data_IF_394792946838
#
_entry.id   IF_394792946838
#
_cell.length_a   1.000
_cell.length_b   1.000
_cell.length_c   1.000
_cell.angle_alpha   90.00
_cell.angle_beta   90.00
_cell.angle_gamma   90.00
#
_symmetry.space_group_name_H-M   'P 1'
#
loop_
_entity.id
_entity.type
_entity.pdbx_description
1 polymer ?
#
# COMPACT_ATOMS: atom_id res chain seq x y z
N UNK A 1 21.08 -4.79 -9.21
CA UNK A 1 20.92 -4.26 -7.85
C UNK A 1 19.78 -4.58 -7.35
N UNK A 2 19.23 -5.08 -6.05
CA UNK A 2 18.27 -5.07 -5.14
C UNK A 2 18.13 -4.13 -4.16
N UNK A 3 17.12 -3.38 -3.81
CA UNK A 3 16.89 -2.79 -2.97
C UNK A 3 15.51 -3.14 -2.19
N UNK A 4 15.70 -2.78 -0.76
CA UNK A 4 14.43 -3.43 -0.12
C UNK A 4 14.22 -2.08 0.53
N UNK A 5 12.51 -1.82 0.10
CA UNK A 5 12.46 -0.42 0.76
C UNK A 5 11.23 -1.25 2.04
N UNK A 6 11.97 -0.52 3.17
CA UNK A 6 10.85 -0.66 4.64
C UNK A 6 10.38 0.55 4.66
N UNK A 7 8.48 0.74 4.45
CA UNK A 7 7.79 1.78 4.64
C UNK A 7 7.49 1.24 6.32
N UNK A 8 8.08 1.77 6.94
CA UNK A 8 7.47 1.95 8.11
C UNK A 8 6.70 3.09 8.16
N UNK A 9 4.93 2.67 8.22
CA UNK A 9 4.10 4.21 9.02
C UNK A 9 3.73 4.54 10.32
N UNK A 10 4.16 5.16 11.08
CA UNK A 10 3.53 5.42 12.00
C UNK A 10 2.95 6.23 12.42
N UNK A 11 1.81 5.86 12.50
CA UNK A 11 0.40 7.20 12.25
C UNK A 11 1.00 7.64 13.40
N UNK A 12 1.43 8.66 13.54
CA UNK A 12 1.40 9.86 14.54
C UNK A 12 -0.43 10.28 15.63
N UNK A 13 -1.47 8.95 15.90
CA UNK A 13 -2.12 9.86 16.39
C UNK A 13 -1.94 10.46 17.80
N UNK A 14 -2.29 11.80 17.22
CA UNK A 14 -2.49 12.83 18.19
C UNK A 14 -3.82 13.41 18.07
N UNK A 15 -4.95 12.79 18.31
CA UNK A 15 -5.74 13.27 18.94
C UNK A 15 -6.13 13.41 20.03
N UNK A 16 -6.11 14.84 20.58
CA UNK A 16 -6.54 15.39 21.70
C UNK A 16 -7.84 15.57 21.93
N UNK A 17 -8.40 14.68 22.20
CA UNK A 17 -9.78 14.62 23.17
C UNK A 17 -9.48 14.14 24.19
N UNK A 18 -9.80 15.01 25.26
CA UNK A 18 -10.21 14.62 26.84
C UNK A 18 -11.61 13.46 26.82
N UNK A 19 -11.36 12.67 27.25
CA UNK A 19 -11.99 12.35 28.81
C UNK A 19 -12.28 11.18 29.06
N UNK A 20 -12.32 10.15 30.58
CA UNK A 20 -11.77 9.13 31.47
C UNK A 20 -13.15 8.26 31.40
N UNK A 21 -12.36 7.14 31.60
CA UNK A 21 -12.97 5.86 31.98
C UNK A 21 -12.30 4.33 31.88
N UNK A 22 -12.05 4.21 33.17
CA UNK A 22 -12.36 2.51 34.09
C UNK A 22 -12.01 1.30 32.61
N UNK A 23 -10.41 0.74 32.86
CA UNK A 23 -10.46 -0.58 33.81
C UNK A 23 -11.58 -1.93 33.14
N UNK A 24 -11.18 -2.91 33.05
CA UNK A 24 -10.26 -3.61 33.36
C UNK A 24 -10.00 -5.04 33.14
N UNK A 25 -9.06 -6.39 33.34
CA UNK A 25 -9.18 -7.52 32.97
C UNK A 25 -9.20 -7.94 31.80
N UNK A 26 -8.55 -9.76 31.61
CA UNK A 26 -7.78 -10.48 31.86
C UNK A 26 -7.22 -11.45 30.91
N UNK A 27 -6.21 -12.24 31.31
CA UNK A 27 -5.42 -13.23 30.34
C UNK A 27 -6.33 -14.32 29.87
N UNK A 28 -6.29 -15.19 29.38
CA UNK A 28 -5.85 -16.55 28.72
C UNK A 28 -5.18 -16.81 27.79
N UNK A 29 -4.51 -17.79 27.64
CA UNK A 29 -3.79 -19.30 26.85
C UNK A 29 -4.23 -20.17 26.92
N UNK A 30 -4.20 -20.66 25.76
CA UNK A 30 -4.91 -22.48 25.13
C UNK A 30 -4.29 -22.76 24.04
N UNK A 31 -3.46 -23.50 23.69
CA UNK A 31 -3.19 -24.24 22.52
C UNK A 31 -4.17 -25.42 22.21
N UNK A 32 -3.91 -25.58 20.95
CA UNK A 32 -4.22 -27.07 20.30
C UNK A 32 -3.89 -27.17 18.93
N UNK A 33 -3.11 -28.35 18.67
CA UNK A 33 -2.34 -28.77 17.38
C UNK A 33 -4.53 -29.40 16.49
N UNK A 34 -4.54 -29.37 15.28
CA UNK A 34 -5.07 -30.51 14.81
C UNK A 34 -4.62 -30.92 13.22
N UNK A 35 -4.10 -31.53 12.96
CA UNK A 35 -4.41 -32.64 11.61
C UNK A 35 -5.48 -32.53 11.29
N UNK A 36 -5.85 -32.53 10.22
CA UNK A 36 -6.94 -33.84 9.13
C UNK A 36 -6.76 -33.19 8.09
N UNK A 37 -6.05 -34.82 7.34
CA UNK A 37 -6.30 -34.82 6.26
C UNK A 37 -7.83 -35.29 5.56
N UNK A 38 -8.08 -34.82 4.66
CA UNK A 38 -9.66 -35.13 3.87
C UNK A 38 -8.96 -34.49 2.05
N UNK A 39 -9.17 -35.16 1.17
CA UNK A 39 -9.49 -36.16 -0.04
C UNK A 39 -10.66 -35.68 -0.14
N UNK A 40 -11.12 -35.36 -2.06
CA UNK A 40 -12.13 -35.54 -2.45
C UNK A 40 -13.05 -34.18 -2.67
N UNK A 41 -13.63 -33.53 -3.99
CA UNK A 41 -14.51 -33.42 -4.88
C UNK A 41 -14.26 -33.02 -5.67
N UNK A 42 -14.52 -33.42 -7.04
CA UNK A 42 -14.60 -33.07 -8.38
C UNK A 42 -15.93 -32.45 -8.94
N UNK A 43 -16.44 -30.63 -8.75
CA UNK A 43 -17.26 -30.26 -8.85
C UNK A 43 -17.66 -30.02 -10.67
N UNK A 44 -18.62 -30.53 -10.92
CA UNK A 44 -18.94 -30.54 -12.21
C UNK A 44 -19.89 -29.23 -12.49
N UNK A 45 -19.31 -28.59 -13.34
CA UNK A 45 -19.95 -27.08 -13.34
C UNK A 45 -21.20 -27.24 -14.65
N UNK A 46 -22.27 -27.90 -14.34
CA UNK A 46 -23.15 -27.19 -15.35
C UNK A 46 -23.66 -25.72 -15.65
N UNK A 47 -24.10 -25.56 -16.95
CA UNK A 47 -24.46 -24.50 -17.33
C UNK A 47 -25.86 -24.45 -17.20
N UNK A 48 -26.37 -23.29 -16.83
CA UNK A 48 -27.62 -22.68 -16.04
C UNK A 48 -28.18 -21.38 -17.20
N UNK A 49 -28.92 -21.86 -18.12
CA UNK A 49 -29.17 -20.48 -18.94
C UNK A 49 -30.53 -19.68 -18.45
N UNK A 50 -29.95 -18.56 -19.44
CA UNK A 50 -31.70 -17.79 -19.28
C UNK A 50 -32.65 -17.12 -18.24
N UNK A 51 -33.10 -16.05 -17.95
CA UNK A 51 -34.24 -15.63 -17.44
C UNK A 51 -34.21 -14.12 -17.22
N UNK A 52 -34.42 -12.82 -18.32
CA UNK A 52 -35.66 -12.43 -18.72
C UNK A 52 -36.05 -11.35 -17.97
N UNK A 53 -36.16 -10.32 -18.72
CA UNK A 53 -36.40 -8.63 -18.59
C UNK A 53 -38.14 -8.32 -17.85
N UNK A 54 -37.91 -7.77 -16.76
CA UNK A 54 -38.86 -7.29 -16.30
C UNK A 54 -38.64 -5.64 -15.83
N UNK A 55 -39.10 -4.88 -17.05
CA UNK A 55 -39.57 -3.45 -17.24
C UNK A 55 -40.59 -2.93 -16.08
N UNK A 56 -39.93 -2.42 -15.44
CA UNK A 56 -41.19 -1.35 -14.13
C UNK A 56 -41.20 -0.01 -14.30
N UNK A 57 -41.76 0.49 -14.48
CA UNK A 57 -42.09 2.01 -14.51
C UNK A 57 -42.34 2.39 -12.98
N UNK A 58 -41.44 3.30 -13.01
CA UNK A 58 -41.19 4.15 -11.23
C UNK A 58 -42.50 5.34 -11.53
N UNK A 59 -43.61 5.19 -10.64
CA UNK A 59 -44.67 6.17 -9.92
C UNK A 59 -44.09 7.43 -9.11
N UNK A 60 -44.62 8.48 -9.41
CA UNK A 60 -44.01 9.51 -9.11
C UNK A 60 -45.02 9.99 -7.66
N UNK A 61 -44.04 10.59 -6.95
CA UNK A 61 -44.66 11.79 -5.56
C UNK A 61 -45.32 11.06 -4.45
N UNK A 62 -44.14 11.07 -3.47
CA UNK A 62 -44.32 11.58 -2.16
C UNK A 62 -43.09 12.03 -1.82
N UNK A 63 -44.02 13.59 -1.15
CA UNK A 63 -43.98 14.35 -0.09
C UNK A 63 -42.69 14.18 0.48
N UNK A 64 -40.85 14.35 0.65
CA UNK A 64 -40.53 13.71 1.32
C UNK A 64 -40.25 15.48 2.12
N UNK A 65 -40.63 15.36 4.13
CA UNK A 65 -40.83 16.43 4.64
C UNK A 65 -39.24 16.28 5.30
N UNK A 66 -38.52 17.20 4.58
CA UNK A 66 -36.95 17.14 5.48
C UNK A 66 -36.74 17.91 6.87
N UNK A 67 -36.53 16.26 7.21
CA UNK A 67 -36.00 16.78 8.91
C UNK A 67 -34.58 17.17 8.84
N UNK A 68 -34.59 18.24 9.29
CA UNK A 68 -33.61 18.82 9.55
C UNK A 68 -32.58 17.92 10.35
N UNK A 69 -31.76 17.09 10.48
CA UNK A 69 -30.93 16.21 11.26
C UNK A 69 -29.95 17.04 11.61
N UNK A 70 -29.25 17.53 12.70
CA UNK A 70 -28.96 18.55 13.47
C UNK A 70 -27.03 17.94 12.82
N UNK A 71 -26.57 17.80 12.45
CA UNK A 71 -25.37 18.03 11.34
C UNK A 71 -24.49 18.34 12.54
N UNK A 72 -24.04 16.69 13.11
CA UNK A 72 -22.76 16.68 14.00
C UNK A 72 -21.72 17.22 13.23
N UNK A 73 -21.00 18.61 14.01
CA UNK A 73 -19.88 19.07 13.23
C UNK A 73 -19.15 17.87 12.52
N UNK A 74 -18.65 18.41 11.32
CA UNK A 74 -17.95 17.35 10.73
C UNK A 74 -16.30 17.28 11.03
N UNK A 75 -16.10 16.64 12.16
CA UNK A 75 -14.93 16.38 12.55
C UNK A 75 -13.80 16.91 11.54
N UNK A 76 -12.83 17.23 11.27
CA UNK A 76 -11.21 17.18 10.52
C UNK A 76 -10.34 16.40 11.24
N UNK A 77 -10.24 14.60 10.14
CA UNK A 77 -9.32 14.05 10.45
C UNK A 77 -7.68 14.45 9.78
N UNK A 78 -6.92 14.90 10.60
CA UNK A 78 -5.28 15.27 10.09
C UNK A 78 -4.52 13.59 10.61
N UNK A 79 -3.93 13.45 9.92
CA UNK A 79 -3.24 12.40 9.19
C UNK A 79 -1.70 13.22 9.28
N UNK A 80 -0.96 12.63 10.39
CA UNK A 80 0.32 12.70 10.32
C UNK A 80 1.48 11.06 9.88
N UNK A 81 2.34 11.42 9.14
CA UNK A 81 2.87 9.89 8.48
C UNK A 81 4.33 9.89 8.60
N UNK A 82 5.38 9.59 9.84
CA UNK A 82 6.62 9.63 9.38
C UNK A 82 7.49 8.42 8.57
N UNK A 83 7.65 8.64 6.92
CA UNK A 83 8.14 7.53 6.31
C UNK A 83 9.35 7.59 6.29
N UNK A 84 10.13 6.58 6.76
CA UNK A 84 11.39 5.86 6.80
C UNK A 84 11.81 5.05 5.39
N UNK A 85 12.90 6.01 4.31
CA UNK A 85 13.56 5.09 3.50
C UNK A 85 14.68 4.50 4.06
N UNK A 86 14.57 3.36 3.54
CA UNK A 86 15.89 2.15 3.69
C UNK A 86 16.88 1.73 3.08
N UNK A 87 18.24 2.02 2.75
CA UNK A 87 18.53 1.53 1.58
C UNK A 87 19.68 0.48 2.56
N UNK A 88 19.62 -0.85 2.58
CA UNK A 88 20.10 -1.63 3.36
C UNK A 88 21.21 -2.11 2.11
N UNK A 89 22.81 -2.32 1.96
CA UNK A 89 23.45 -2.82 1.40
C UNK A 89 23.33 -4.64 1.21
N UNK A 90 23.38 -4.94 0.14
CA UNK A 90 23.55 -6.62 0.14
C UNK A 90 24.95 -7.15 -0.10
N UNK A 91 25.35 -6.87 1.30
CA UNK A 91 26.83 -7.08 1.15
C UNK A 91 26.58 -8.59 2.06
N UNK A 92 26.15 -9.97 1.23
CA UNK A 92 26.31 -11.46 1.13
C UNK A 92 26.03 -11.73 2.63
N UNK A 93 25.93 -10.54 3.44
CA UNK A 93 25.12 -11.25 4.98
C UNK A 93 23.60 -11.42 5.18
N UNK A 94 23.44 -12.62 5.26
CA UNK A 94 21.92 -12.17 5.64
C UNK A 94 21.46 -11.43 6.82
N UNK A 95 22.21 -10.55 7.19
CA UNK A 95 21.15 -9.98 8.47
C UNK A 95 20.79 -9.09 8.47
N UNK A 96 20.16 -8.58 7.19
CA UNK A 96 18.73 -7.84 6.49
C UNK A 96 17.83 -8.71 6.42
N UNK A 97 17.72 -10.34 7.01
CA UNK A 97 16.78 -11.14 7.57
C UNK A 97 16.21 -10.62 8.96
N UNK A 98 16.98 -10.53 9.83
CA UNK A 98 16.63 -10.36 11.49
C UNK A 98 15.74 -9.32 11.43
N UNK A 99 15.88 -8.22 10.13
CA UNK A 99 14.94 -7.01 10.40
C UNK A 99 13.13 -7.51 10.15
N UNK A 100 13.41 -8.28 9.12
CA UNK A 100 11.84 -9.55 9.07
C UNK A 100 11.43 -9.60 10.43
N UNK A 101 12.10 -10.08 11.40
CA UNK A 101 11.82 -10.66 12.82
C UNK A 101 10.57 -10.08 13.35
N UNK A 102 11.17 -8.78 13.79
CA UNK A 102 10.25 -8.13 13.54
C UNK A 102 8.92 -6.89 13.21
N UNK A 103 8.32 -7.75 12.10
CA UNK A 103 7.58 -7.22 10.91
C UNK A 103 6.70 -8.45 11.16
N UNK A 104 5.27 -8.29 10.96
CA UNK A 104 4.35 -9.45 10.76
C UNK A 104 4.11 -9.33 9.50
N UNK A 105 4.36 -10.08 9.16
CA UNK A 105 4.18 -10.51 7.27
C UNK A 105 2.86 -11.29 7.13
N UNK A 106 1.62 -10.95 8.21
CA UNK A 106 0.48 -11.66 8.03
C UNK A 106 -0.58 -10.70 7.55
N UNK A 107 -0.33 -9.93 6.85
CA UNK A 107 -1.20 -8.25 6.49
C UNK A 107 -2.19 -8.45 5.85
N UNK A 108 -2.72 -10.15 4.93
CA UNK A 108 -4.02 -10.05 5.14
C UNK A 108 -3.91 -11.49 3.93
N UNK A 109 -4.44 -11.21 3.17
CA UNK A 109 -4.77 -12.01 1.96
C UNK A 109 -3.06 -12.65 1.46
N UNK A 110 -3.64 -14.42 1.98
CA UNK A 110 -1.94 -15.41 1.75
C UNK A 110 -1.11 -15.13 0.32
N UNK A 111 -2.69 -14.80 -0.79
CA UNK A 111 -1.93 -14.71 -2.15
C UNK A 111 -1.53 -13.85 -2.44
N UNK A 112 -2.30 -12.99 -1.71
CA UNK A 112 -1.69 -11.23 -1.71
C UNK A 112 0.38 -11.23 -1.52
N UNK A 113 0.55 -12.00 -0.37
CA UNK A 113 1.79 -11.91 0.41
C UNK A 113 2.65 -12.66 -0.69
N UNK A 114 2.08 -13.95 -0.78
CA UNK A 114 3.00 -14.73 -2.10
C UNK A 114 3.23 -13.84 -3.25
N UNK A 115 2.26 -13.49 -3.61
CA UNK A 115 2.60 -12.85 -4.85
C UNK A 115 3.99 -11.53 -4.70
N UNK A 116 3.72 -10.89 -3.59
CA UNK A 116 4.69 -9.78 -3.75
C UNK A 116 5.88 -9.88 -3.41
N UNK A 117 6.63 -11.21 -2.56
CA UNK A 117 7.26 -12.13 -2.81
C UNK A 117 8.09 -12.35 -3.88
N UNK A 118 6.98 -13.36 -4.83
CA UNK A 118 7.44 -13.25 -5.94
C UNK A 118 7.81 -12.73 -7.08
N UNK A 119 7.69 -11.30 -6.67
CA UNK A 119 7.98 -9.85 -7.53
C UNK A 119 8.88 -9.41 -6.68
N UNK A 120 9.88 -9.85 -5.66
CA UNK A 120 11.13 -9.24 -4.78
C UNK A 120 10.49 -7.89 -3.94
N UNK A 121 8.79 -7.93 -3.50
CA UNK A 121 8.73 -7.19 -2.76
C UNK A 121 8.12 -7.88 -1.36
N UNK A 122 8.17 -7.61 -0.31
CA UNK A 122 7.77 -8.10 0.88
C UNK A 122 7.30 -6.47 1.65
N UNK A 123 5.95 -6.79 2.67
CA UNK A 123 5.24 -5.91 3.24
C UNK A 123 4.92 -6.66 5.01
N UNK A 124 5.10 -5.90 5.94
CA UNK A 124 4.62 -6.27 7.39
C UNK A 124 4.19 -4.64 8.16
N UNK A 125 3.73 -5.75 9.06
CA UNK A 125 3.50 -4.31 10.24
C UNK A 125 4.23 -4.99 11.31
N UNK A 126 5.25 -3.58 11.76
CA UNK A 126 5.41 -3.28 13.14
C UNK A 126 4.89 -2.90 14.27
N UNK A 127 5.65 -3.30 15.53
CA UNK A 127 5.33 -2.88 16.71
C UNK A 127 5.68 -1.22 16.69
N UNK A 128 5.26 -0.02 17.01
CA UNK A 128 6.02 0.99 17.08
C UNK A 128 6.85 0.47 18.34
N UNK A 129 6.96 -0.27 19.56
CA UNK A 129 8.10 -0.29 20.46
C UNK A 129 9.16 -1.22 19.23
N UNK A 130 9.11 -1.47 18.65
CA UNK A 130 10.12 -2.19 17.30
C UNK A 130 10.57 -1.48 17.10
N UNK A 131 10.45 -0.03 16.45
CA UNK A 131 11.43 0.77 15.68
C UNK A 131 12.66 0.74 16.54
N UNK A 132 13.67 1.10 17.71
CA UNK A 132 14.68 1.13 18.14
C UNK A 132 15.33 -0.11 17.82
N UNK A 133 15.10 -1.25 17.98
CA UNK A 133 15.57 -2.76 17.25
C UNK A 133 15.95 -3.01 16.11
N UNK A 134 14.38 -2.49 15.22
CA UNK A 134 15.24 -2.56 13.53
C UNK A 134 15.91 -1.49 13.26
N UNK A 135 15.80 0.11 13.76
CA UNK A 135 17.22 0.84 13.56
C UNK A 135 18.68 0.77 13.95
N UNK A 136 18.34 0.20 15.13
CA UNK A 136 20.17 -0.83 15.32
C UNK A 136 20.39 -1.64 14.14
N UNK A 137 19.19 -3.06 13.76
CA UNK A 137 19.95 -3.64 12.90
C UNK A 137 20.23 -2.90 11.15
N UNK A 138 19.33 -2.26 11.17
CA UNK A 138 19.21 -1.23 9.95
C UNK A 138 20.89 -0.87 10.00
N UNK A 139 21.18 0.56 11.02
CA UNK A 139 22.47 0.82 11.51
C UNK A 139 24.15 -0.32 11.26
N UNK A 140 23.85 -1.36 11.84
CA UNK A 140 24.95 -2.48 12.24
C UNK A 140 24.67 -3.12 10.47
N UNK A 141 24.03 -2.92 9.72
CA UNK A 141 24.31 -3.30 8.40
C UNK A 141 24.69 -2.52 7.55
N UNK A 142 25.16 -1.24 7.57
CA UNK A 142 25.32 -0.32 6.81
C UNK A 142 24.45 0.29 6.07
N UNK A 143 22.94 0.41 6.46
CA UNK A 143 21.97 0.92 6.12
C UNK A 143 22.09 2.44 5.88
N UNK A 144 21.87 2.98 4.63
CA UNK A 144 21.22 4.25 4.21
C UNK A 144 19.99 4.41 5.38
N UNK A 145 19.48 5.45 5.66
CA UNK A 145 18.01 6.24 6.36
C UNK A 145 18.28 7.62 5.99
N UNK A 146 16.72 7.79 5.46
CA UNK A 146 16.31 9.12 5.45
C UNK A 146 14.43 8.69 5.95
N UNK A 147 14.77 10.29 6.36
CA UNK A 147 12.67 9.92 6.58
C UNK A 147 12.59 11.73 6.57
N UNK A 148 11.25 11.39 6.11
CA UNK A 148 10.58 11.88 5.34
C UNK A 148 8.95 12.31 6.00
N UNK A 149 8.83 13.89 7.08
CA UNK A 149 7.28 13.89 7.58
C UNK A 149 6.52 14.34 6.81
N UNK A 150 5.61 14.00 6.22
CA UNK A 150 4.22 14.56 5.82
C UNK A 150 3.19 14.37 7.03
N UNK A 151 2.71 15.72 6.53
CA UNK A 151 1.25 15.80 7.46
C UNK A 151 0.45 16.17 5.69
N UNK A 152 -0.61 15.58 5.79
CA UNK A 152 -1.71 15.28 4.82
C UNK A 152 -2.70 15.18 4.94
N UNK A 153 -3.40 16.25 4.19
CA UNK A 153 -5.21 16.70 4.42
C UNK A 153 -5.69 16.85 3.60
N UNK A 154 -7.11 16.23 3.59
CA UNK A 154 -8.44 16.40 2.62
C UNK A 154 -8.31 14.80 2.12
N UNK A 155 -7.23 13.51 2.22
CA UNK A 155 -7.67 11.90 1.63
C UNK A 155 -6.37 12.19 0.48
N UNK A 156 -5.55 13.11 0.51
CA UNK A 156 -4.49 13.37 -0.77
C UNK A 156 -3.55 11.82 -0.67
N UNK A 157 -3.63 11.40 -1.81
CA UNK A 157 -2.13 10.03 -1.94
C UNK A 157 -1.22 11.02 -0.99
N UNK A 158 -0.27 10.04 -0.56
CA UNK A 158 1.11 10.30 0.15
C UNK A 158 1.97 9.92 -1.40
N UNK A 159 2.60 11.05 -1.73
CA UNK A 159 3.50 10.17 -2.81
C UNK A 159 5.00 10.05 -2.22
N UNK A 160 5.71 9.14 -2.50
CA UNK A 160 6.81 8.50 -1.98
C UNK A 160 7.85 7.86 -3.00
N UNK A 161 9.30 9.32 -3.59
CA UNK A 161 9.81 8.91 -4.73
C UNK A 161 10.61 8.09 -3.82
N UNK A 162 11.14 7.16 -5.29
CA UNK A 162 12.41 5.75 -4.58
C UNK A 162 13.49 6.43 -5.34
N UNK A 163 13.34 5.73 -7.17
CA UNK A 163 14.80 6.59 -7.86
C UNK A 163 14.43 6.86 -8.66
N UNK A 164 15.21 7.08 -9.77
CA UNK A 164 14.98 7.31 -11.49
C UNK A 164 15.45 5.95 -11.76
N UNK A 165 14.96 6.35 -13.09
CA UNK A 165 15.45 4.91 -14.39
C UNK A 165 15.58 5.82 -15.25
N UNK A 166 16.57 5.55 -15.72
CA UNK A 166 17.33 6.17 -17.10
C UNK A 166 16.46 4.99 -18.22
N UNK A 167 15.86 4.33 -18.37
CA UNK A 167 15.30 3.45 -19.52
C UNK A 167 15.78 2.25 -20.20
N UNK A 168 15.19 1.53 -20.67
CA UNK A 168 15.70 0.41 -20.76
C UNK A 168 15.71 -0.58 -19.98
N UNK A 169 15.97 -0.65 -18.64
CA UNK A 169 15.62 -1.16 -17.72
C UNK A 169 14.76 -2.44 -17.47
N UNK A 170 15.10 -3.91 -17.90
CA UNK A 170 14.01 -5.00 -17.82
C UNK A 170 13.35 -5.05 -16.48
N UNK A 171 11.86 -5.08 -16.50
CA UNK A 171 11.22 -5.70 -15.47
C UNK A 171 10.60 -6.85 -15.70
N UNK A 172 10.21 -7.81 -14.65
CA UNK A 172 9.42 -9.05 -15.35
C UNK A 172 8.38 -8.88 -13.42
N UNK A 173 7.26 -9.18 -13.90
CA UNK A 173 5.69 -9.04 -12.81
C UNK A 173 5.33 -10.62 -12.89
N UNK A 174 5.25 -11.18 -11.86
CA UNK A 174 3.84 -11.93 -11.66
C UNK A 174 2.61 -11.68 -11.39
N UNK A 175 1.84 -12.34 -12.69
CA UNK A 175 0.32 -11.58 -12.00
C UNK A 175 -0.53 -12.74 -11.32
N UNK A 176 -1.41 -12.01 -10.70
CA UNK A 176 -2.64 -12.98 -9.74
C UNK A 176 -2.67 -14.21 -10.35
N UNK A 177 -2.76 -14.25 -11.94
CA UNK A 177 -3.04 -15.77 -12.61
C UNK A 177 -2.45 -16.85 -12.58
N UNK A 178 -1.10 -16.34 -11.97
CA UNK A 178 0.23 -16.89 -12.30
C UNK A 178 1.27 -16.81 -13.73
N UNK A 179 0.82 -15.84 -13.95
CA UNK A 179 1.33 -15.69 -15.58
C UNK A 179 2.69 -14.72 -15.12
N UNK A 180 3.85 -14.94 -16.27
CA UNK A 180 4.80 -14.08 -15.33
C UNK A 180 4.81 -12.73 -16.94
N UNK A 181 4.60 -11.80 -16.59
CA UNK A 181 4.60 -10.61 -17.70
C UNK A 181 5.83 -9.92 -17.43
N UNK A 182 6.86 -9.26 -18.75
CA UNK A 182 8.16 -8.59 -18.73
C UNK A 182 8.22 -7.23 -19.99
N UNK A 183 9.00 -6.76 -19.58
CA UNK A 183 9.10 -5.68 -20.10
C UNK A 183 10.34 -4.60 -20.18
N UNK A 184 10.59 -3.47 -20.51
CA UNK A 184 11.57 -2.80 -20.26
C UNK A 184 10.43 -1.24 -19.89
N UNK A 185 11.34 -0.64 -19.10
CA UNK A 185 11.33 0.10 -18.53
C UNK A 185 11.45 1.78 -19.26
N UNK A 186 10.71 2.66 -19.22
CA UNK A 186 10.72 3.67 -20.21
C UNK A 186 11.67 4.53 -18.62
N UNK A 187 12.35 5.56 -19.50
CA UNK A 187 13.14 6.57 -18.40
C UNK A 187 11.91 7.42 -17.83
N UNK A 188 12.26 8.07 -16.61
CA UNK A 188 11.54 8.48 -15.75
C UNK A 188 11.98 8.62 -14.14
N UNK A 189 10.27 8.68 -12.74
CA UNK A 189 10.94 8.36 -11.61
C UNK A 189 10.21 6.96 -11.17
N UNK A 190 10.38 6.76 -10.64
CA UNK A 190 9.92 5.34 -9.69
C UNK A 190 9.39 6.03 -8.57
N UNK A 191 8.11 5.73 -8.36
CA UNK A 191 7.51 5.88 -6.78
C UNK A 191 6.45 4.90 -5.91
N UNK A 192 5.96 5.41 -5.05
CA UNK A 192 5.03 5.06 -4.41
C UNK A 192 3.88 5.79 -3.66
N UNK A 193 2.71 5.56 -4.24
CA UNK A 193 1.26 6.11 -3.70
C UNK A 193 1.04 5.65 -2.71
N UNK A 194 0.68 6.03 -1.63
CA UNK A 194 0.17 5.77 -0.48
C UNK A 194 -1.20 6.51 -0.15
N UNK A 195 -2.13 5.87 -0.70
CA UNK A 195 -3.77 5.95 -0.45
C UNK A 195 -3.72 5.58 1.13
N UNK A 196 -4.70 6.52 1.45
CA UNK A 196 -5.08 6.30 3.33
C UNK A 196 -6.40 6.57 3.10
N UNK A 197 -6.71 6.05 4.22
CA UNK A 197 -8.56 6.41 5.06
C UNK A 197 -8.02 5.81 6.60
N UNK A 198 -9.28 6.24 7.07
CA UNK A 198 -9.74 5.80 8.37
C UNK A 198 -10.45 4.82 8.17
N UNK A 199 -10.51 3.72 8.98
CA UNK A 199 -11.37 2.51 8.75
C UNK A 199 -12.68 3.49 9.43
N UNK A 200 -13.74 2.48 8.50
CA UNK A 200 -15.33 2.72 8.96
C UNK A 200 -15.55 2.40 10.42
N UNK A 201 -16.18 3.47 11.30
CA UNK A 201 -16.22 2.87 12.54
C UNK A 201 -15.47 2.88 13.38
N UNK A 202 -14.12 2.96 13.42
CA UNK A 202 -13.07 3.22 13.97
C UNK A 202 -11.89 4.25 13.48
N UNK A 203 -11.92 5.44 14.01
CA UNK A 203 -11.13 6.26 13.47
C UNK A 203 -9.44 6.25 14.18
N UNK A 204 -9.45 5.30 15.12
CA UNK A 204 -7.89 4.99 15.28
C UNK A 204 -7.06 4.06 14.57
N UNK A 205 -7.84 3.40 13.80
CA UNK A 205 -7.40 2.38 12.60
C UNK A 205 -7.50 3.70 11.39
N UNK A 206 -6.19 3.32 10.52
CA UNK A 206 -5.84 3.52 9.29
C UNK A 206 -5.82 2.43 8.42
N UNK A 207 -6.38 2.44 7.36
CA UNK A 207 -6.12 1.64 6.58
C UNK A 207 -5.50 1.91 5.72
N UNK A 208 -4.18 1.10 4.93
CA UNK A 208 -3.71 2.01 4.03
C UNK A 208 -3.35 0.88 2.31
N UNK A 209 -3.53 1.26 1.28
CA UNK A 209 -3.23 1.04 -0.25
C UNK A 209 -2.03 1.88 -0.96
N UNK A 210 -0.80 0.57 -0.87
CA UNK A 210 0.16 0.84 -1.65
C UNK A 210 -0.17 0.39 -2.85
N UNK A 211 0.48 1.44 -3.85
CA UNK A 211 0.40 1.27 -5.72
C UNK A 211 1.86 1.73 -5.68
N UNK A 212 3.20 0.64 -6.28
CA UNK A 212 3.82 1.63 -7.35
C UNK A 212 3.53 1.82 -8.31
N UNK A 213 4.06 3.11 -8.68
CA UNK A 213 3.72 4.14 -9.99
C UNK A 213 5.19 3.96 -10.60
N UNK A 214 5.09 4.55 -11.81
CA UNK A 214 6.04 5.26 -12.73
C UNK A 214 5.98 6.54 -13.11
N UNK A 215 6.24 7.25 -12.61
CA UNK A 215 6.39 8.58 -13.68
C UNK A 215 6.86 8.61 -14.77
N UNK A 216 6.44 8.62 -15.99
CA UNK A 216 7.69 8.80 -17.04
C UNK A 216 8.10 9.75 -17.48
N UNK A 217 9.93 10.28 -17.26
CA UNK A 217 10.11 11.74 -17.88
C UNK A 217 9.48 11.60 -19.13
N UNK A 218 8.79 13.06 -19.31
CA UNK A 218 8.04 13.29 -20.44
C UNK A 218 8.95 14.22 -20.80
N UNK A 219 9.82 13.89 -22.09
CA UNK A 219 10.60 14.41 -22.95
C UNK A 219 9.66 14.99 -23.73
N UNK A 220 9.44 15.95 -23.82
CA UNK A 220 8.28 17.43 -23.94
C UNK A 220 9.52 17.30 -25.17
N UNK A 221 8.60 16.64 -26.42
CA UNK A 221 8.98 17.20 -27.96
C UNK A 221 8.36 18.44 -28.09
N UNK A 222 9.47 19.37 -28.07
CA UNK A 222 8.63 20.31 -29.09
C UNK A 222 9.65 20.43 -30.78
N UNK A 223 8.24 20.23 -31.12
CA UNK A 223 8.56 20.86 -32.87
C UNK A 223 8.94 22.25 -32.79
N UNK A 224 10.15 22.48 -33.29
CA UNK A 224 11.28 23.73 -33.74
C UNK A 224 10.80 24.02 -34.91
N UNK A 225 10.33 25.10 -35.93
CA UNK A 225 11.12 25.29 -36.99
C UNK A 225 12.55 26.37 -37.23
N UNK A 226 13.11 25.31 -37.80
CA UNK A 226 14.50 25.99 -37.84
C UNK A 226 15.19 26.02 -39.45
N UNK A 227 15.45 27.45 -39.91
CA UNK A 227 15.37 27.62 -41.50
C UNK A 227 14.35 26.90 -42.20
N UNK A 228 13.17 27.60 -42.35
CA UNK A 228 12.06 26.07 -42.80
C UNK A 228 11.62 25.67 -42.53
N UNK A 229 12.68 24.24 -41.82
CA UNK A 229 12.38 22.98 -41.66
C UNK A 229 11.77 22.65 -40.04
N UNK A 230 10.43 21.97 -39.68
CA UNK A 230 10.12 21.58 -38.61
C UNK A 230 10.81 20.11 -38.26
N UNK A 231 11.91 20.47 -37.29
CA UNK A 231 12.55 19.66 -36.96
C UNK A 231 12.20 18.83 -35.55
N UNK A 232 11.94 17.76 -34.88
CA UNK A 232 11.19 17.37 -33.31
C UNK A 232 12.94 17.48 -32.42
N UNK A 233 13.04 18.39 -31.58
CA UNK A 233 13.55 18.65 -30.29
C UNK A 233 12.95 17.95 -29.41
N UNK A 234 13.92 16.95 -29.27
CA UNK A 234 13.88 16.22 -27.59
C UNK A 234 14.56 17.25 -26.28
N UNK A 235 13.97 17.73 -25.97
CA UNK A 235 14.48 18.58 -24.71
C UNK A 235 15.49 17.62 -23.80
#
# INVERSE_FOLDING_TARGET
MAYYLVIALIPLTSCACLFPGQRDSSLTQSTSDNTNESQGESADWSTGDAGSDAESEPTASGMSIATRSSGKPAGSVHMQFDVHRVEIPINGERRSLSLWKHLNESLGDPQLTALLARNGLRAGKGDRDAWPAMKSIIEESGGRMGTYRHVVDNGLSLLVNLDKTEGGESYFLHERGGSLKGGNLPEGTKRISIDYAAQDGDATRVVLKLVPELEEARTRTRWVENDGNVVNVQD
#
